data_IF_419191106309
#
_entry.id   IF_419191106309
#
_cell.length_a   1.000
_cell.length_b   1.000
_cell.length_c   1.000
_cell.angle_alpha   90.00
_cell.angle_beta   90.00
_cell.angle_gamma   90.00
#
_symmetry.space_group_name_H-M   'P 1'
#
loop_
_entity.id
_entity.type
_entity.pdbx_description
1 polymer ?
#
# COMPACT_ATOMS: atom_id res chain seq x y z
N UNK A 1 34.55 -12.13 -3.78
CA UNK A 1 34.29 -12.72 -2.65
C UNK A 1 32.78 -13.46 -2.73
N UNK A 2 32.27 -14.63 -2.85
CA UNK A 2 30.68 -15.11 -3.10
C UNK A 2 30.52 -14.95 -1.79
N UNK A 3 28.77 -14.46 -2.26
CA UNK A 3 28.01 -14.20 -0.53
C UNK A 3 27.75 -15.26 -0.13
N UNK A 4 27.72 -15.69 1.28
CA UNK A 4 27.22 -16.50 2.09
C UNK A 4 25.87 -17.03 2.30
N UNK A 5 25.34 -15.93 1.95
CA UNK A 5 23.47 -16.09 1.81
C UNK A 5 23.18 -15.10 0.58
N UNK A 6 22.00 -15.71 0.10
CA UNK A 6 20.94 -13.88 -1.04
C UNK A 6 19.85 -14.01 -0.28
N UNK A 7 18.83 -13.75 -0.75
CA UNK A 7 17.20 -13.81 -0.35
C UNK A 7 16.95 -14.60 -0.93
N UNK A 8 15.73 -15.02 -0.24
CA UNK A 8 15.07 -16.06 -0.45
C UNK A 8 14.40 -15.75 -1.32
N UNK A 9 14.05 -16.89 -2.56
CA UNK A 9 13.29 -16.69 -4.06
C UNK A 9 12.15 -16.37 -3.58
N UNK A 10 11.29 -15.29 -3.90
CA UNK A 10 10.09 -14.47 -3.65
C UNK A 10 10.00 -13.59 -2.76
N UNK A 11 11.04 -13.19 -2.47
CA UNK A 11 11.69 -12.25 -1.19
C UNK A 11 12.02 -11.00 -2.49
N UNK A 12 12.37 -9.61 -1.79
CA UNK A 12 12.85 -8.54 -2.59
C UNK A 12 12.76 -7.26 -1.57
N UNK A 13 14.49 -7.09 -1.80
CA UNK A 13 14.90 -5.95 -1.11
C UNK A 13 14.33 -4.37 -1.25
N UNK A 14 14.02 -3.65 -0.64
CA UNK A 14 13.43 -2.58 -0.96
C UNK A 14 14.43 -1.50 -0.57
N UNK A 15 15.47 -1.05 -1.79
CA UNK A 15 16.86 -0.03 -1.67
C UNK A 15 16.57 0.97 -1.20
N UNK A 16 17.30 1.61 -0.95
CA UNK A 16 17.17 3.33 -0.33
C UNK A 16 16.57 4.65 -1.88
N UNK A 17 17.03 3.95 -2.66
CA UNK A 17 16.99 4.71 -4.01
C UNK A 17 15.19 4.33 -4.79
N UNK A 18 14.13 3.37 -4.13
CA UNK A 18 13.02 2.82 -4.41
C UNK A 18 12.37 2.84 -2.84
N UNK A 19 12.73 2.89 -2.17
CA UNK A 19 12.28 3.43 -0.84
C UNK A 19 11.21 4.17 -0.69
N UNK A 20 11.25 5.32 -1.22
CA UNK A 20 10.68 6.61 -1.20
C UNK A 20 8.86 6.07 -2.22
N UNK A 21 9.02 5.54 -3.21
CA UNK A 21 7.86 5.20 -3.77
C UNK A 21 7.01 4.52 -3.09
N UNK A 22 7.33 3.41 -2.46
CA UNK A 22 6.57 2.73 -1.51
C UNK A 22 6.20 3.77 -0.27
N UNK A 23 7.01 4.78 0.28
CA UNK A 23 6.44 5.54 1.55
C UNK A 23 5.41 6.15 1.00
N UNK A 24 5.81 6.57 -0.18
CA UNK A 24 4.58 8.07 -1.25
C UNK A 24 3.54 7.20 -1.44
N UNK A 25 2.66 5.90 -1.53
CA UNK A 25 1.76 4.97 -1.60
C UNK A 25 1.56 4.88 -0.20
N UNK A 26 2.12 4.49 0.79
CA UNK A 26 1.61 4.06 1.80
C UNK A 26 1.48 5.29 2.67
N UNK A 27 1.81 6.25 2.53
CA UNK A 27 1.59 7.75 3.32
C UNK A 27 -0.12 8.24 2.25
N UNK A 28 -0.10 8.20 1.03
CA UNK A 28 -1.47 8.33 0.71
C UNK A 28 -2.35 7.78 0.73
N UNK A 29 -1.90 6.36 1.14
CA UNK A 29 -3.24 5.50 2.04
C UNK A 29 -3.57 5.61 3.30
N UNK A 30 -2.61 5.98 4.54
CA UNK A 30 -2.68 6.27 5.76
C UNK A 30 -3.81 7.69 5.38
N UNK A 31 -3.63 8.47 4.57
CA UNK A 31 -4.42 10.31 4.28
C UNK A 31 -5.42 9.54 3.94
N UNK A 32 -5.81 9.10 2.84
CA UNK A 32 -7.23 8.41 2.34
C UNK A 32 -7.48 7.48 3.09
N UNK A 33 -6.97 6.62 4.02
CA UNK A 33 -7.74 5.94 5.23
C UNK A 33 -8.10 7.07 6.05
N UNK A 34 -7.85 8.17 6.63
CA UNK A 34 -7.99 9.13 7.48
C UNK A 34 -8.89 10.22 6.94
N UNK A 35 -9.51 10.25 5.68
CA UNK A 35 -10.46 11.25 5.16
C UNK A 35 -11.53 10.22 5.64
N UNK A 36 -11.73 9.24 5.35
CA UNK A 36 -12.95 8.43 5.47
C UNK A 36 -13.31 7.95 7.01
N UNK A 37 -12.69 8.59 7.76
CA UNK A 37 -12.61 7.92 9.34
C UNK A 37 -12.51 6.91 9.87
N UNK A 38 -11.01 6.20 8.87
CA UNK A 38 -10.42 4.48 9.13
C UNK A 38 -9.46 5.13 10.39
N UNK A 39 -9.47 3.82 11.32
CA UNK A 39 -7.81 4.12 12.40
C UNK A 39 -7.50 3.33 12.03
N UNK A 40 -5.97 3.47 12.10
CA UNK A 40 -5.09 2.42 12.12
C UNK A 40 -4.94 1.14 12.94
N UNK A 41 -4.82 -0.24 12.47
CA UNK A 41 -4.83 -1.47 13.28
C UNK A 41 -3.34 -2.11 13.23
N UNK A 42 -3.00 -2.83 13.84
CA UNK A 42 -1.16 -3.41 13.92
C UNK A 42 -1.63 -4.81 14.49
N UNK A 43 -2.02 -5.54 13.61
CA UNK A 43 -2.22 -7.38 14.23
C UNK A 43 -0.21 -7.73 14.25
N UNK A 44 -0.12 -8.49 14.94
CA UNK A 44 0.76 -9.81 14.86
C UNK A 44 1.26 -10.29 13.31
N UNK A 45 2.36 -10.92 13.35
CA UNK A 45 2.65 -11.45 12.23
C UNK A 45 2.42 -12.51 11.67
N UNK A 46 2.44 -13.43 13.05
CA UNK A 46 1.92 -14.48 12.81
C UNK A 46 1.00 -14.56 14.07
N UNK A 47 0.28 -15.54 14.17
CA UNK A 47 -0.96 -16.18 14.63
C UNK A 47 -1.06 -17.79 15.02
N UNK A 48 -1.97 -17.93 15.68
CA UNK A 48 -2.42 -19.96 15.72
C UNK A 48 -3.40 -20.10 14.41
N UNK A 49 -2.53 -21.00 13.81
CA UNK A 49 -2.99 -21.19 12.72
C UNK A 49 -4.72 -21.77 12.35
N UNK A 50 -5.53 -22.37 13.21
CA UNK A 50 -6.45 -21.96 13.31
C UNK A 50 -7.30 -21.15 12.99
N UNK A 51 -6.61 -19.71 13.34
CA UNK A 51 -7.22 -18.73 13.01
C UNK A 51 -7.51 -18.31 11.35
N UNK A 52 -6.51 -18.92 10.49
CA UNK A 52 -6.68 -18.93 9.46
C UNK A 52 -7.56 -20.42 8.50
N UNK A 53 -7.35 -21.41 9.28
CA UNK A 53 -8.09 -22.42 8.42
C UNK A 53 -9.34 -22.42 9.22
N UNK A 54 -9.72 -21.46 10.14
CA UNK A 54 -11.68 -21.39 10.24
C UNK A 54 -11.94 -19.73 9.37
N UNK A 55 -11.02 -18.72 9.56
CA UNK A 55 -11.40 -17.78 9.31
C UNK A 55 -11.04 -17.87 7.50
N UNK A 56 -10.26 -17.92 6.87
CA UNK A 56 -9.89 -18.09 5.36
C UNK A 56 -10.59 -19.44 4.51
N UNK A 57 -10.74 -20.47 5.16
CA UNK A 57 -11.35 -21.92 5.44
C UNK A 57 -10.57 -23.14 4.47
N UNK A 58 -10.72 -23.83 5.20
CA UNK A 58 -10.09 -24.91 4.71
C UNK A 58 -9.98 -25.63 3.31
N UNK A 59 -10.84 -25.32 2.68
CA UNK A 59 -10.52 -25.41 0.85
C UNK A 59 -10.00 -24.92 0.26
N UNK A 60 -9.65 -23.63 0.91
CA UNK A 60 -8.49 -22.28 0.03
C UNK A 60 -7.43 -23.05 -0.40
N UNK A 61 -6.73 -22.49 -1.22
CA UNK A 61 -5.46 -22.94 -1.80
C UNK A 61 -4.45 -22.03 -0.79
N UNK A 62 -4.59 -21.21 -0.31
CA UNK A 62 -3.99 -20.09 0.95
C UNK A 62 -3.84 -21.24 2.11
N UNK A 63 -4.97 -22.19 2.44
CA UNK A 63 -4.44 -23.19 3.44
C UNK A 63 -4.11 -24.16 3.29
N UNK A 64 -4.23 -24.82 2.32
CA UNK A 64 -4.02 -25.91 1.90
C UNK A 64 -2.24 -25.75 1.65
N UNK A 65 -1.95 -25.08 1.07
CA UNK A 65 -0.71 -25.15 0.51
C UNK A 65 -0.09 -23.75 0.47
N UNK A 66 -0.25 -22.46 0.91
CA UNK A 66 0.08 -21.67 0.45
C UNK A 66 1.06 -20.87 2.13
N UNK A 67 0.61 -21.41 3.52
CA UNK A 67 0.43 -21.02 4.59
C UNK A 67 2.36 -21.36 4.85
N UNK A 68 2.45 -20.19 5.62
CA UNK A 68 4.09 -20.66 6.48
C UNK A 68 3.52 -20.89 7.70
N UNK A 69 3.58 -22.25 7.78
CA UNK A 69 3.07 -22.87 9.06
C UNK A 69 4.32 -23.54 9.90
N UNK A 70 4.22 -23.48 10.88
CA UNK A 70 5.61 -24.50 11.98
C UNK A 70 5.12 -24.25 13.68
N UNK A 71 5.75 -24.99 14.26
CA UNK A 71 5.28 -25.15 15.58
C UNK A 71 6.14 -24.25 16.56
N UNK A 72 5.67 -23.62 17.26
CA UNK A 72 6.72 -22.63 18.28
C UNK A 72 7.39 -24.18 19.38
N UNK A 73 8.27 -22.87 20.21
CA UNK A 73 9.25 -23.87 21.39
C UNK A 73 8.38 -24.30 22.14
N UNK A 74 6.49 -24.07 22.56
CA UNK A 74 5.67 -24.76 23.34
C UNK A 74 5.11 -25.64 22.37
N UNK A 75 5.18 -26.09 21.26
CA UNK A 75 4.56 -27.16 20.75
C UNK A 75 3.00 -26.75 20.03
N UNK A 76 2.96 -24.89 20.21
CA UNK A 76 1.72 -24.44 19.73
C UNK A 76 1.71 -24.60 17.96
N UNK A 77 1.18 -25.14 17.10
CA UNK A 77 0.89 -24.93 15.46
C UNK A 77 0.72 -23.07 15.21
N UNK A 78 1.93 -22.12 14.81
CA UNK A 78 1.84 -20.97 14.79
C UNK A 78 2.15 -20.70 12.58
N UNK A 79 1.29 -19.90 12.30
CA UNK A 79 1.07 -19.46 10.47
C UNK A 79 1.60 -18.05 10.71
N UNK A 80 3.01 -17.62 9.72
CA UNK A 80 2.90 -16.27 9.06
C UNK A 80 1.54 -15.81 8.66
N UNK A 81 0.89 -14.62 8.84
CA UNK A 81 -0.13 -14.71 7.96
C UNK A 81 -0.03 -14.07 6.81
N UNK A 82 -1.29 -14.76 5.95
CA UNK A 82 -1.03 -14.41 4.17
C UNK A 82 -1.77 -13.90 4.03
N UNK A 83 -2.76 -13.00 4.74
CA UNK A 83 -3.35 -11.74 4.66
C UNK A 83 -3.94 -11.20 5.78
N UNK A 84 -4.84 -10.11 5.84
CA UNK A 84 -4.58 -9.23 7.12
C UNK A 84 -6.08 -8.93 7.85
N UNK A 85 -7.03 -9.83 7.04
CA UNK A 85 -8.76 -9.15 7.44
C UNK A 85 -8.68 -10.69 8.37
N UNK A 86 -8.14 -11.77 9.10
CA UNK A 86 -8.60 -12.70 10.16
C UNK A 86 -7.98 -12.11 11.30
N UNK A 87 -6.70 -11.65 10.91
CA UNK A 87 -6.13 -10.81 12.29
C UNK A 87 -6.83 -9.64 12.71
N UNK A 88 -7.12 -8.60 11.66
CA UNK A 88 -8.25 -7.61 12.38
C UNK A 88 -9.57 -7.97 13.02
N UNK A 89 -10.14 -8.86 12.46
CA UNK A 89 -11.52 -9.65 12.91
C UNK A 89 -11.12 -10.37 14.32
N UNK A 90 -10.08 -10.98 14.98
CA UNK A 90 -9.69 -11.46 15.76
C UNK A 90 -9.12 -10.40 16.79
N UNK A 91 -8.99 -9.51 16.38
CA UNK A 91 -8.26 -7.96 17.30
C UNK A 91 -9.47 -7.38 17.35
N UNK A 92 -10.50 -7.29 16.64
CA UNK A 92 -11.64 -6.75 16.98
C UNK A 92 -12.48 -7.60 17.76
N UNK A 93 -12.60 -9.03 17.98
CA UNK A 93 -13.37 -9.42 19.25
C UNK A 93 -12.37 -9.49 20.17
N UNK A 94 -10.96 -9.86 20.53
CA UNK A 94 -10.27 -10.17 21.76
C UNK A 94 -10.12 -8.34 22.32
N UNK A 95 -10.38 -7.90 21.79
CA UNK A 95 -10.05 -6.66 22.71
C UNK A 95 -11.20 -5.37 22.55
N UNK A 96 -12.39 -6.10 22.78
CA UNK A 96 -13.54 -5.73 22.71
C UNK A 96 -14.15 -4.69 22.57
N UNK A 97 -13.66 -4.27 20.85
CA UNK A 97 -14.39 -3.26 19.87
C UNK A 97 -16.02 -3.33 19.37
N UNK A 98 -16.22 -4.85 19.98
CA UNK A 98 -17.02 -5.26 18.98
C UNK A 98 -18.55 -4.84 20.02
N UNK A 99 -17.71 -4.48 21.33
CA UNK A 99 -18.88 -3.58 22.20
C UNK A 99 -19.16 -2.12 22.37
N UNK A 100 -18.41 -1.58 21.44
CA UNK A 100 -18.12 -0.34 21.08
C UNK A 100 -19.07 0.33 20.21
N UNK A 101 -19.21 1.60 19.84
CA UNK A 101 -19.87 1.94 18.51
C UNK A 101 -19.76 1.92 16.88
N UNK A 102 -20.67 0.90 16.67
CA UNK A 102 -20.58 0.57 15.22
C UNK A 102 -20.96 1.66 13.95
N UNK A 103 -20.74 1.58 13.08
CA UNK A 103 -19.33 0.77 12.84
C UNK A 103 -18.19 1.21 13.25
N UNK A 104 -16.98 -0.06 13.00
CA UNK A 104 -15.86 0.21 13.58
C UNK A 104 -14.61 0.17 12.52
N UNK A 105 -14.24 1.38 11.97
CA UNK A 105 -13.52 1.15 10.71
C UNK A 105 -11.96 1.66 10.97
N UNK A 106 -11.32 0.03 10.59
CA UNK A 106 -10.26 -0.32 10.89
C UNK A 106 -9.24 0.13 9.51
N UNK A 107 -7.87 0.01 9.21
CA UNK A 107 -7.27 -0.04 7.99
C UNK A 107 -5.96 -0.78 8.62
N UNK A 108 -5.15 -1.18 7.48
CA UNK A 108 -3.62 -1.97 7.96
C UNK A 108 -2.80 -1.84 7.02
N UNK A 109 -1.50 -1.52 7.12
CA UNK A 109 -0.31 -1.92 6.35
C UNK A 109 0.28 -3.03 7.29
N UNK A 110 0.34 -3.99 6.27
CA UNK A 110 1.13 -4.97 6.81
C UNK A 110 1.72 -5.93 5.64
N UNK A 111 2.65 -6.76 6.12
CA UNK A 111 3.43 -7.70 5.13
C UNK A 111 2.82 -9.07 5.66
N UNK A 112 2.67 -10.00 4.22
CA UNK A 112 1.97 -10.88 4.24
C UNK A 112 2.73 -11.76 3.58
N UNK A 113 2.37 -13.45 4.13
CA UNK A 113 3.36 -14.45 3.57
C UNK A 113 2.23 -15.47 2.76
N UNK A 114 3.08 -16.02 1.70
CA UNK A 114 2.11 -16.95 1.07
C UNK A 114 3.38 -18.13 -0.01
N UNK A 115 3.31 -19.10 0.41
CA UNK A 115 4.58 -19.68 -0.41
C UNK A 115 3.74 -20.02 -1.72
N UNK A 116 3.84 -19.21 -2.44
CA UNK A 116 3.66 -19.11 -4.03
C UNK A 116 4.69 -19.17 -4.88
N UNK A 117 4.17 -19.59 -6.26
CA UNK A 117 5.62 -19.53 -7.45
C UNK A 117 5.63 -17.89 -7.57
N UNK A 118 6.85 -17.08 -7.10
CA UNK A 118 7.28 -16.12 -7.62
C UNK A 118 6.81 -15.62 -9.21
N UNK A 119 6.11 -13.91 -9.32
CA UNK A 119 5.85 -13.78 -10.45
C UNK A 119 6.19 -12.13 -10.42
N UNK A 120 5.72 -11.63 -11.45
CA UNK A 120 5.87 -9.96 -11.59
C UNK A 120 4.59 -9.79 -10.47
N UNK A 121 4.77 -8.97 -9.56
CA UNK A 121 3.67 -8.02 -8.29
C UNK A 121 3.12 -9.45 -7.48
N UNK A 122 3.55 -10.97 -7.24
CA UNK A 122 3.30 -12.09 -6.75
C UNK A 122 4.44 -12.25 -5.85
N UNK A 123 5.12 -11.77 -4.93
CA UNK A 123 6.08 -12.58 -4.05
C UNK A 123 5.70 -13.47 -2.60
N UNK A 124 6.45 -14.02 -2.13
CA UNK A 124 5.78 -14.81 -1.49
C UNK A 124 6.13 -13.85 0.10
N UNK A 125 6.57 -13.17 0.01
CA UNK A 125 6.49 -12.00 0.88
C UNK A 125 6.05 -10.60 0.49
N UNK A 126 4.69 -10.06 1.08
CA UNK A 126 4.47 -8.92 -0.05
C UNK A 126 3.65 -8.37 0.61
N UNK A 127 3.15 -6.48 1.05
CA UNK A 127 2.38 -5.67 1.83
C UNK A 127 1.31 -5.56 0.83
N UNK A 128 0.27 -5.92 1.87
CA UNK A 128 -0.96 -5.33 1.63
C UNK A 128 -1.46 -4.12 2.61
N UNK A 129 -2.27 -3.41 1.90
CA UNK A 129 -2.78 -2.48 2.58
C UNK A 129 -4.91 -2.90 2.51
N UNK A 130 -4.82 -2.86 3.14
CA UNK A 130 -6.31 -3.09 3.65
C UNK A 130 -7.33 -2.62 4.63
N UNK A 131 -9.25 -2.41 3.98
CA UNK A 131 -9.67 -1.94 5.26
C UNK A 131 -10.40 -2.69 5.19
N UNK A 132 -11.12 -2.93 7.00
CA UNK A 132 -12.07 -3.13 7.34
C UNK A 132 -13.20 -2.74 7.74
N UNK A 133 -14.47 -2.98 7.63
CA UNK A 133 -15.66 -2.10 8.16
C UNK A 133 -16.63 -3.39 8.84
N UNK A 134 -16.41 -3.28 10.27
CA UNK A 134 -17.54 -3.35 11.09
C UNK A 134 -18.78 -3.28 11.46
N UNK A 135 -19.69 -3.50 10.39
CA UNK A 135 -20.88 -2.86 11.06
C UNK A 135 -21.74 -1.92 9.29
N UNK A 136 -20.73 -1.39 8.11
CA UNK A 136 -21.44 -0.88 6.93
C UNK A 136 -20.66 -1.31 5.79
N UNK A 137 -21.06 -0.21 4.84
CA UNK A 137 -20.58 0.01 3.31
C UNK A 137 -20.04 1.10 3.01
N UNK A 138 -18.38 1.29 2.74
CA UNK A 138 -17.70 2.28 2.15
C UNK A 138 -17.02 2.25 0.86
N UNK A 139 -17.00 3.59 -0.02
CA UNK A 139 -16.50 3.70 -1.72
C UNK A 139 -14.92 4.11 -1.13
N UNK A 140 -14.31 3.78 -0.39
CA UNK A 140 -12.78 4.47 -0.20
C UNK A 140 -11.92 3.74 -1.22
N UNK A 141 -12.12 2.74 -1.54
CA UNK A 141 -10.99 1.68 -2.85
C UNK A 141 -10.61 2.73 -4.15
N UNK A 142 -12.10 3.52 -4.31
CA UNK A 142 -11.79 4.41 -5.79
C UNK A 142 -10.97 5.90 -5.66
N UNK A 143 -11.63 6.88 -4.36
CA UNK A 143 -10.61 7.57 -3.81
C UNK A 143 -9.26 7.32 -3.71
N UNK A 144 -8.77 6.26 -3.20
CA UNK A 144 -7.15 5.76 -3.53
C UNK A 144 -6.85 5.55 -4.44
N UNK A 145 -6.89 5.26 -5.45
CA UNK A 145 -6.53 5.06 -6.86
C UNK A 145 -6.49 6.55 -7.47
N UNK A 146 -7.69 7.25 -7.57
CA UNK A 146 -7.56 8.92 -7.84
C UNK A 146 -6.51 9.44 -7.59
N UNK A 147 -6.35 9.58 -6.22
CA UNK A 147 -5.06 10.19 -5.70
C UNK A 147 -3.78 9.97 -6.20
N UNK A 148 -3.55 8.64 -6.45
CA UNK A 148 -2.56 7.66 -6.91
C UNK A 148 -2.05 8.08 -8.65
N UNK A 149 -3.14 8.60 -9.00
CA UNK A 149 -3.58 9.37 -10.72
C UNK A 149 -3.21 7.73 -10.94
N UNK A 150 -3.79 6.98 -10.72
CA UNK A 150 -4.02 5.37 -11.29
C UNK A 150 -5.69 5.72 -12.08
N UNK A 151 -5.51 5.79 -13.57
CA UNK A 151 -6.78 5.57 -14.60
C UNK A 151 -6.77 3.92 -14.89
N UNK A 152 -8.29 3.83 -16.08
CA UNK A 152 -8.29 2.52 -16.77
C UNK A 152 -8.64 1.15 -16.11
N UNK A 153 -8.84 2.14 -14.50
CA UNK A 153 -9.41 0.13 -13.68
C UNK A 153 -11.50 0.46 -13.60
N UNK A 154 -11.41 -0.87 -14.22
CA UNK A 154 -12.53 -1.75 -14.37
C UNK A 154 -13.23 -2.19 -13.06
N UNK A 155 -13.94 -1.63 -12.73
CA UNK A 155 -14.44 -2.00 -11.03
C UNK A 155 -15.56 -3.40 -11.97
N UNK A 156 -15.17 -4.39 -11.29
CA UNK A 156 -16.43 -5.72 -11.38
C UNK A 156 -16.67 -6.05 -10.05
N UNK A 157 -18.29 -6.32 -10.15
CA UNK A 157 -18.71 -6.69 -9.14
C UNK A 157 -19.85 -8.35 -9.15
N UNK A 158 -19.75 -8.71 -8.18
CA UNK A 158 -20.55 -10.05 -8.08
C UNK A 158 -21.51 -10.05 -6.93
N UNK A 159 -22.32 -11.11 -6.78
CA UNK A 159 -23.19 -11.61 -5.50
C UNK A 159 -22.61 -12.65 -5.21
N UNK A 160 -22.29 -13.61 -5.08
CA UNK A 160 -21.57 -14.33 -4.31
C UNK A 160 -23.17 -15.25 -3.25
N UNK A 161 -23.87 -15.01 -2.85
CA UNK A 161 -25.35 -14.78 -2.50
C UNK A 161 -24.44 -15.12 -1.12
N UNK A 162 -25.47 -15.74 -0.14
CA UNK A 162 -25.90 -16.37 0.89
C UNK A 162 -25.36 -17.51 1.42
N UNK A 163 -25.25 -18.23 2.20
CA UNK A 163 -25.22 -19.88 2.62
C UNK A 163 -25.87 -20.63 1.62
N UNK A 164 -27.73 -20.13 1.99
CA UNK A 164 -28.46 -20.85 1.60
C UNK A 164 -28.86 -20.55 -0.12
N UNK A 165 -28.18 -19.54 -0.98
CA UNK A 165 -28.16 -19.29 -2.29
C UNK A 165 -26.76 -20.08 -2.91
N UNK A 166 -25.63 -20.48 -2.09
CA UNK A 166 -24.80 -20.82 -2.52
C UNK A 166 -24.97 -22.31 -2.19
N UNK A 167 -25.92 -23.40 -1.23
CA UNK A 167 -26.34 -24.41 -1.29
C UNK A 167 -27.04 -24.72 -2.39
N UNK A 168 -27.99 -24.00 -2.91
CA UNK A 168 -28.75 -24.10 -4.06
C UNK A 168 -27.71 -24.60 -5.34
N UNK A 169 -26.71 -23.47 -5.59
CA UNK A 169 -25.75 -22.91 -6.66
C UNK A 169 -25.00 -24.23 -6.70
N UNK A 170 -24.54 -24.77 -5.71
CA UNK A 170 -23.43 -26.05 -5.89
C UNK A 170 -24.28 -26.57 -6.24
N UNK A 171 -25.44 -27.10 -6.21
CA UNK A 171 -26.13 -28.74 -6.85
C UNK A 171 -25.85 -27.80 -8.05
N UNK A 172 -26.24 -27.11 -8.44
CA UNK A 172 -26.54 -26.71 -9.98
C UNK A 172 -24.79 -26.93 -10.92
N UNK A 173 -23.64 -26.12 -10.79
CA UNK A 173 -22.86 -26.25 -10.84
C UNK A 173 -22.07 -28.00 -10.54
N UNK A 174 -22.52 -28.63 -9.27
CA UNK A 174 -21.95 -30.17 -9.40
C UNK A 174 -22.44 -30.86 -10.53
N UNK A 175 -24.05 -30.61 -10.73
CA UNK A 175 -24.65 -31.33 -12.01
C UNK A 175 -24.17 -30.64 -13.48
N UNK A 176 -23.98 -29.18 -13.01
CA UNK A 176 -23.15 -29.41 -14.54
C UNK A 176 -21.81 -29.45 -14.98
N UNK A 177 -20.93 -29.90 -14.19
CA UNK A 177 -19.28 -30.20 -14.35
C UNK A 177 -19.24 -31.93 -14.46
N UNK A 178 -20.41 -32.08 -13.53
CA UNK A 178 -20.53 -33.79 -13.35
C UNK A 178 -20.48 -34.64 -14.92
N UNK A 179 -21.02 -33.69 -15.52
CA UNK A 179 -21.20 -34.43 -17.15
C UNK A 179 -19.83 -34.24 -17.60
N UNK A 180 -18.82 -33.27 -17.12
CA UNK A 180 -17.22 -32.95 -17.96
C UNK A 180 -16.31 -33.39 -16.99
N UNK A 181 -16.92 -34.25 -15.95
CA UNK A 181 -15.66 -34.27 -15.28
C UNK A 181 -14.28 -34.72 -15.04
N UNK A 182 -14.49 -36.00 -16.21
CA UNK A 182 -13.12 -36.44 -16.81
C UNK A 182 -12.31 -35.51 -17.67
N UNK A 183 -12.84 -34.11 -18.35
CA UNK A 183 -12.14 -33.10 -18.96
C UNK A 183 -11.38 -32.44 -18.15
N UNK A 184 -12.15 -32.26 -16.97
CA UNK A 184 -11.55 -31.23 -15.63
C UNK A 184 -9.65 -31.24 -15.24
N UNK A 185 -8.96 -30.77 -15.40
CA UNK A 185 -7.78 -30.82 -14.44
C UNK A 185 -7.54 -31.52 -13.03
N UNK A 186 -7.07 -32.19 -12.73
CA UNK A 186 -7.04 -33.26 -11.28
C UNK A 186 -7.24 -32.05 -10.15
N UNK A 187 -6.62 -31.11 -10.12
CA UNK A 187 -7.46 -30.28 -9.28
C UNK A 187 -8.62 -29.91 -9.50
N UNK A 188 -9.14 -29.46 -10.22
CA UNK A 188 -10.81 -29.24 -10.29
C UNK A 188 -11.44 -30.38 -10.05
N UNK A 189 -10.91 -31.71 -10.94
CA UNK A 189 -11.85 -33.08 -10.10
C UNK A 189 -11.78 -32.88 -8.88
N UNK A 190 -11.02 -32.60 -7.86
CA UNK A 190 -11.26 -32.71 -6.50
C UNK A 190 -11.91 -31.53 -5.79
N UNK A 191 -12.40 -30.08 -6.73
CA UNK A 191 -12.95 -29.10 -6.65
C UNK A 191 -14.27 -29.75 -6.36
N UNK A 192 -14.67 -30.17 -7.41
CA UNK A 192 -16.18 -30.25 -7.74
C UNK A 192 -16.91 -31.04 -6.81
N UNK A 193 -16.02 -32.02 -5.72
CA UNK A 193 -16.98 -32.25 -4.31
C UNK A 193 -16.49 -31.40 -3.31
N UNK A 194 -15.68 -30.90 -3.31
CA UNK A 194 -15.49 -29.68 -2.19
C UNK A 194 -15.66 -28.03 -1.88
N UNK A 195 -15.69 -27.66 -3.56
CA UNK A 195 -16.04 -25.99 -3.62
C UNK A 195 -15.88 -25.90 -4.96
N UNK A 196 -17.25 -26.31 -5.90
CA UNK A 196 -17.48 -26.41 -6.99
C UNK A 196 -17.11 -24.87 -7.68
N UNK A 197 -17.35 -23.98 -6.88
CA UNK A 197 -17.42 -22.68 -7.14
C UNK A 197 -15.81 -22.01 -7.68
N UNK A 198 -14.84 -23.01 -7.37
CA UNK A 198 -13.36 -22.92 -7.37
C UNK A 198 -12.76 -23.18 -8.72
N UNK A 199 -13.92 -24.09 -9.57
CA UNK A 199 -13.22 -24.56 -11.06
C UNK A 199 -13.99 -23.53 -11.87
N UNK A 200 -14.16 -22.20 -11.30
CA UNK A 200 -14.78 -20.77 -12.36
C UNK A 200 -13.47 -19.84 -12.56
N UNK A 201 -12.41 -20.05 -11.14
CA UNK A 201 -11.40 -19.31 -11.08
C UNK A 201 -9.93 -20.47 -11.54
N UNK A 202 -10.32 -21.50 -12.15
CA UNK A 202 -9.39 -22.54 -12.80
C UNK A 202 -8.41 -21.73 -14.17
N UNK A 203 -7.11 -21.61 -13.67
CA UNK A 203 -6.22 -21.61 -14.54
C UNK A 203 -5.76 -22.33 -16.05
N UNK A 204 -6.23 -23.41 -16.28
CA UNK A 204 -6.14 -23.98 -17.27
C UNK A 204 -7.26 -23.76 -18.41
N UNK A 205 -6.67 -23.89 -19.19
CA UNK A 205 -7.66 -23.24 -20.29
C UNK A 205 -8.76 -23.89 -20.98
N UNK A 206 -8.44 -25.37 -20.14
CA UNK A 206 -9.50 -26.54 -20.96
C UNK A 206 -10.84 -26.25 -19.61
N UNK A 207 -10.53 -26.13 -18.34
CA UNK A 207 -11.52 -25.79 -17.47
C UNK A 207 -12.34 -24.77 -17.49
N UNK A 208 -11.12 -23.44 -17.91
CA UNK A 208 -11.92 -22.24 -18.09
C UNK A 208 -13.21 -22.27 -19.72
N UNK A 209 -12.36 -23.29 -20.47
CA UNK A 209 -13.59 -23.11 -21.88
C UNK A 209 -15.05 -24.01 -21.33
N UNK A 210 -14.85 -25.05 -20.38
CA UNK A 210 -15.81 -25.69 -19.74
C UNK A 210 -16.84 -24.53 -18.91
N UNK A 211 -15.99 -24.12 -18.25
CA UNK A 211 -16.92 -23.18 -17.25
C UNK A 211 -17.18 -21.78 -18.19
N UNK A 212 -17.02 -21.39 -19.36
CA UNK A 212 -17.98 -20.24 -20.13
C UNK A 212 -19.26 -20.70 -20.04
N UNK A 213 -19.72 -21.48 -19.92
CA UNK A 213 -21.52 -21.33 -19.80
C UNK A 213 -21.78 -22.41 -18.69
N UNK A 214 -21.38 -21.85 -17.31
CA UNK A 214 -22.03 -22.52 -16.17
C UNK A 214 -22.86 -21.72 -15.77
N UNK A 215 -23.73 -22.24 -15.31
CA UNK A 215 -24.84 -21.45 -14.49
C UNK A 215 -24.29 -20.30 -13.43
N UNK A 216 -24.81 -18.74 -13.64
CA UNK A 216 -24.81 -17.95 -13.05
C UNK A 216 -24.82 -17.57 -11.50
N UNK A 217 -24.45 -17.48 -10.73
CA UNK A 217 -24.64 -17.32 -9.12
C UNK A 217 -25.35 -16.46 -9.28
N UNK A 218 -26.08 -15.56 -9.46
CA UNK A 218 -27.00 -14.34 -9.43
C UNK A 218 -28.62 -15.13 -9.93
N UNK A 219 -28.42 -15.84 -10.54
CA UNK A 219 -30.10 -16.63 -11.08
C UNK A 219 -30.32 -17.85 -9.81
N UNK A 220 -29.52 -17.62 -9.00
CA UNK A 220 -30.05 -18.67 -7.52
C UNK A 220 -30.06 -17.63 -6.43
N UNK A 221 -29.72 -16.38 -6.60
CA UNK A 221 -29.71 -15.89 -5.54
C UNK A 221 -31.57 -15.38 -4.73
N UNK A 222 -31.91 -15.69 -3.06
CA UNK A 222 -32.77 -15.34 -2.61
C UNK A 222 -33.11 -14.04 -2.55
N UNK A 223 -34.10 -13.87 -2.50
CA UNK A 223 -35.18 -12.00 -2.22
C UNK A 223 -34.47 -11.24 -1.71
N UNK A 224 -33.88 -11.36 -0.53
CA UNK A 224 -32.83 -10.58 0.13
C UNK A 224 -31.70 -10.52 -0.46
N UNK A 225 -30.86 -11.39 -1.26
CA UNK A 225 -29.37 -11.12 -1.64
C UNK A 225 -30.04 -10.20 -2.72
N UNK A 226 -31.04 -10.81 -3.60
CA UNK A 226 -30.90 -9.74 -4.71
C UNK A 226 -31.31 -8.57 -4.40
N UNK A 227 -32.29 -8.25 -3.82
CA UNK A 227 -32.39 -6.67 -3.52
C UNK A 227 -31.20 -5.75 -2.25
N UNK A 228 -30.36 -6.63 -1.89
CA UNK A 228 -29.35 -5.97 -1.16
C UNK A 228 -28.12 -6.03 -2.90
N UNK A 229 -27.76 -6.59 -4.08
CA UNK A 229 -27.38 -6.83 -4.66
C UNK A 229 -27.61 -4.80 -5.78
N UNK A 230 -29.06 -5.29 -6.40
CA UNK A 230 -29.49 -3.99 -6.42
C UNK A 230 -30.04 -2.75 -6.07
N UNK A 231 -29.38 -2.72 -4.77
CA UNK A 231 -29.31 -1.61 -3.77
C UNK A 231 -27.81 -1.04 -4.16
N UNK A 232 -26.69 -1.99 -4.13
CA UNK A 232 -25.16 -1.81 -4.06
C UNK A 232 -25.40 -1.15 -5.67
N UNK A 233 -26.17 -1.74 -6.89
CA UNK A 233 -25.89 -1.01 -8.07
C UNK A 233 -26.35 -0.03 -7.97
N UNK A 234 -27.60 0.14 -7.71
CA UNK A 234 -28.54 1.78 -7.54
C UNK A 234 -27.17 2.99 -6.88
N UNK A 235 -26.75 2.11 -6.08
CA UNK A 235 -25.80 3.31 -4.90
C UNK A 235 -24.40 3.66 -5.95
N UNK A 236 -23.75 2.57 -6.98
CA UNK A 236 -22.84 3.28 -7.45
C UNK A 236 -23.42 3.83 -8.68
N UNK A 237 -24.53 3.62 -9.59
CA UNK A 237 -25.35 4.31 -10.25
C UNK A 237 -25.10 5.82 -10.04
N UNK A 238 -25.79 6.02 -8.82
CA UNK A 238 -26.22 7.43 -8.40
C UNK A 238 -24.55 8.06 -7.75
N UNK A 239 -23.68 7.56 -7.76
CA UNK A 239 -22.30 8.09 -7.88
C UNK A 239 -21.48 8.14 -8.46
N UNK A 240 -22.55 8.00 -10.12
CA UNK A 240 -21.51 7.78 -11.56
C UNK A 240 -20.49 7.07 -11.19
N UNK A 241 -20.17 6.29 -10.76
CA UNK A 241 -19.14 4.61 -10.65
C UNK A 241 -19.53 3.75 -11.89
N UNK A 242 -18.70 3.16 -12.15
CA UNK A 242 -18.70 2.59 -13.31
C UNK A 242 -18.69 1.49 -13.71
N UNK A 243 -19.36 0.40 -13.55
CA UNK A 243 -19.20 -1.01 -12.87
C UNK A 243 -19.58 -2.10 -14.42
N UNK A 244 -18.73 -3.36 -14.20
CA UNK A 244 -19.54 -4.69 -15.02
C UNK A 244 -20.01 -5.46 -13.78
N UNK A 245 -21.07 -6.31 -13.71
CA UNK A 245 -21.41 -7.59 -13.15
C UNK A 245 -20.28 -8.71 -13.94
N UNK A 246 -19.81 -9.51 -13.32
CA UNK A 246 -18.62 -10.26 -13.39
C UNK A 246 -19.48 -11.76 -12.47
N UNK A 247 -19.80 -12.52 -12.98
CA UNK A 247 -20.34 -13.71 -12.30
C UNK A 247 -19.45 -14.57 -12.28
N UNK A 248 -18.47 -14.21 -12.93
CA UNK A 248 -17.32 -15.55 -12.67
C UNK A 248 -16.10 -14.83 -11.55
N UNK A 249 -16.71 -13.77 -10.73
CA UNK A 249 -15.70 -13.36 -9.84
C UNK A 249 -15.72 -14.50 -8.61
N UNK A 250 -14.57 -14.85 -8.41
CA UNK A 250 -15.01 -16.07 -7.23
C UNK A 250 -13.49 -15.69 -6.51
N UNK A 251 -13.87 -15.83 -5.01
CA UNK A 251 -12.60 -14.74 -4.26
C UNK A 251 -11.74 -15.72 -3.73
N UNK A 252 -11.00 -15.65 -3.27
CA UNK A 252 -9.50 -16.65 -3.03
C UNK A 252 -10.11 -17.34 -1.04
N UNK A 253 -10.72 -16.45 -0.99
CA UNK A 253 -10.99 -16.98 0.77
C UNK A 253 -12.76 -17.17 0.46
N UNK A 254 -12.78 -18.33 1.38
CA UNK A 254 -14.04 -18.88 1.79
C UNK A 254 -15.31 -18.03 2.40
N UNK A 255 -14.70 -16.78 3.40
CA UNK A 255 -15.14 -16.25 4.17
C UNK A 255 -16.08 -15.10 3.61
N UNK A 256 -16.54 -14.80 2.00
CA UNK A 256 -16.87 -13.61 1.39
C UNK A 256 -18.36 -14.22 1.44
N UNK A 257 -19.09 -13.21 1.13
CA UNK A 257 -20.49 -13.30 1.50
C UNK A 257 -21.17 -12.32 0.73
N UNK A 258 -22.78 -12.31 -0.04
CA UNK A 258 -23.45 -11.67 -0.86
C UNK A 258 -22.59 -10.39 -1.85
N UNK A 259 -22.10 -9.75 -1.82
CA UNK A 259 -21.54 -8.66 -2.49
C UNK A 259 -19.72 -8.72 -2.34
N UNK A 260 -19.37 -9.38 -3.85
CA UNK A 260 -18.00 -9.43 -4.08
C UNK A 260 -17.52 -8.12 -4.64
N UNK A 261 -16.19 -8.14 -4.97
CA UNK A 261 -16.16 -7.17 -6.01
C UNK A 261 -14.30 -7.08 -6.31
N UNK A 262 -14.00 -6.62 -7.63
CA UNK A 262 -12.44 -6.58 -7.84
C UNK A 262 -12.35 -5.24 -8.53
N UNK A 263 -10.92 -4.80 -8.20
CA UNK A 263 -10.37 -3.06 -9.75
C UNK A 263 -9.51 -4.11 -10.22
N UNK A 264 -9.92 -4.35 -11.77
CA UNK A 264 -9.14 -4.90 -12.52
C UNK A 264 -8.41 -3.61 -13.64
N UNK A 265 -7.11 -4.47 -14.02
CA UNK A 265 -6.36 -3.40 -14.69
C UNK A 265 -5.97 -4.27 -16.33
N UNK A 266 -6.09 -3.77 -16.95
CA UNK A 266 -5.20 -4.55 -18.53
C UNK A 266 -3.83 -4.25 -18.80
N UNK A 267 -3.20 -3.47 -17.86
CA UNK A 267 -2.12 -2.61 -18.20
C UNK A 267 -0.66 -3.48 -17.14
N UNK A 268 -1.13 -4.99 -16.45
CA UNK A 268 -0.49 -5.35 -15.81
C UNK A 268 -0.36 -6.95 -15.72
N UNK A 269 -0.88 -7.66 -17.35
CA UNK A 269 -0.94 -8.64 -18.24
C UNK A 269 -2.13 -9.51 -17.33
N UNK A 270 -2.19 -10.62 -17.23
CA UNK A 270 -3.02 -12.12 -17.05
C UNK A 270 -3.55 -11.97 -15.47
N UNK A 271 -2.56 -11.30 -14.58
CA UNK A 271 -3.46 -10.65 -13.26
C UNK A 271 -3.79 -9.36 -12.78
N UNK A 272 -4.79 -8.61 -13.94
CA UNK A 272 -5.40 -7.69 -13.74
C UNK A 272 -6.28 -6.86 -12.77
N UNK A 273 -6.41 -8.17 -11.69
CA UNK A 273 -7.04 -7.85 -9.92
C UNK A 273 -5.79 -7.13 -9.13
N UNK A 274 -6.14 -5.55 -8.50
CA UNK A 274 -5.14 -4.72 -8.29
C UNK A 274 -5.44 -4.53 -6.62
N UNK A 275 -6.93 -4.65 -6.89
CA UNK A 275 -8.22 -4.94 -5.73
C UNK A 275 -8.85 -5.37 -5.46
N UNK A 276 -9.08 -5.94 -4.26
CA UNK A 276 -10.59 -6.82 -4.53
C UNK A 276 -10.62 -6.85 -3.06
N UNK A 277 -11.88 -7.11 -2.83
CA UNK A 277 -12.63 -7.03 -1.54
C UNK A 277 -14.39 -7.59 -1.50
N UNK A 278 -15.15 -7.42 -0.38
CA UNK A 278 -16.93 -7.87 -0.55
C UNK A 278 -16.91 -8.40 1.44
N UNK A 279 -17.89 -8.36 1.40
CA UNK A 279 -18.56 -8.65 2.48
C UNK A 279 -18.68 -9.71 3.10
N UNK A 280 -18.74 -10.23 4.55
CA UNK A 280 -17.94 -11.47 5.21
C UNK A 280 -18.88 -11.49 6.60
N UNK A 281 -20.04 -11.77 6.24
CA UNK A 281 -21.46 -11.66 7.45
C UNK A 281 -21.08 -12.46 8.25
N UNK A 282 -20.45 -14.13 8.21
CA UNK A 282 -20.17 -14.64 8.93
C UNK A 282 -18.70 -14.73 9.39
N UNK A 283 -17.75 -14.23 9.26
CA UNK A 283 -16.58 -14.42 9.48
C UNK A 283 -16.17 -14.31 11.47
N UNK A 284 -16.70 -12.94 11.63
CA UNK A 284 -16.91 -12.48 13.19
C UNK A 284 -18.02 -13.85 14.33
N UNK A 285 -18.67 -14.30 13.11
CA UNK A 285 -19.25 -15.40 14.03
C UNK A 285 -18.79 -16.99 14.61
N UNK A 286 -17.58 -17.26 12.37
CA UNK A 286 -17.50 -18.42 12.72
C UNK A 286 -15.85 -18.06 13.80
N UNK A 287 -15.64 -17.30 14.26
CA UNK A 287 -14.53 -16.72 14.99
C UNK A 287 -15.07 -16.82 16.33
N UNK A 288 -16.58 -16.84 16.64
CA UNK A 288 -16.98 -17.12 18.44
C UNK A 288 -17.52 -15.61 18.97
N UNK A 289 -17.50 -15.02 17.75
CA UNK A 289 -18.48 -13.11 18.13
C UNK A 289 -19.25 -13.26 18.03
N UNK A 290 -20.48 -12.37 18.03
CA UNK A 290 -21.83 -11.89 17.79
C UNK A 290 -21.78 -11.99 16.17
N UNK A 291 -23.09 -12.17 15.78
CA UNK A 291 -23.25 -11.91 13.97
C UNK A 291 -23.00 -10.62 13.83
N UNK A 292 -21.93 -10.24 12.84
CA UNK A 292 -21.51 -8.65 12.73
C UNK A 292 -21.63 -8.35 11.51
N UNK A 293 -22.51 -7.73 10.52
CA UNK A 293 -22.40 -7.58 9.00
C UNK A 293 -20.75 -6.89 9.29
N UNK A 294 -19.91 -7.43 8.50
CA UNK A 294 -18.98 -6.93 7.80
C UNK A 294 -18.75 -6.88 6.51
N UNK A 295 -17.31 -5.83 5.74
CA UNK A 295 -17.20 -5.80 5.04
C UNK A 295 -15.44 -5.50 4.66
N UNK A 296 -14.43 -5.00 3.88
CA UNK A 296 -13.28 -5.18 3.44
C UNK A 296 -13.26 -5.16 2.13
N UNK A 297 -11.56 -4.79 2.10
CA UNK A 297 -10.85 -4.72 1.01
C UNK A 297 -9.38 -4.89 1.37
N UNK A 298 -8.78 -5.52 0.33
CA UNK A 298 -6.88 -5.26 0.43
C UNK A 298 -6.10 -5.39 -1.22
N UNK A 299 -5.38 -4.67 -1.02
CA UNK A 299 -4.62 -4.57 -2.66
C UNK A 299 -3.25 -4.90 -1.39
N UNK A 300 -2.32 -5.45 -3.05
CA UNK A 300 -0.38 -5.55 -2.25
C UNK A 300 -0.38 -4.36 -3.13
N UNK A 301 0.70 -3.48 -2.38
CA UNK A 301 1.64 -2.52 -2.69
C UNK A 301 2.28 -2.77 -3.92
N UNK A 302 3.21 -3.44 -4.00
CA UNK A 302 3.71 -4.24 -5.22
C UNK A 302 2.84 -4.18 -6.42
N UNK A 303 2.34 -4.70 -6.31
CA UNK A 303 1.25 -5.19 -7.53
C UNK A 303 0.51 -3.58 -8.30
N UNK A 304 0.35 -2.68 -7.21
CA UNK A 304 0.31 -1.50 -7.35
C UNK A 304 1.39 -0.50 -7.94
N UNK A 305 2.51 -0.77 -7.10
CA UNK A 305 3.58 0.03 -7.61
C UNK A 305 3.85 -0.49 -8.82
N UNK A 306 3.88 -1.41 -9.63
CA UNK A 306 4.20 -1.91 -11.05
C UNK A 306 3.17 -1.55 -11.77
N UNK A 307 1.99 -1.04 -11.60
CA UNK A 307 0.43 -0.49 -12.03
C UNK A 307 1.15 0.77 -12.45
N UNK A 308 1.28 1.55 -11.31
CA UNK A 308 1.71 2.97 -11.67
C UNK A 308 2.89 2.83 -12.16
N UNK A 309 3.44 2.62 -12.07
CA UNK A 309 4.91 2.09 -13.03
C UNK A 309 4.51 1.85 -14.56
N UNK A 310 3.95 1.09 -15.00
CA UNK A 310 3.00 0.52 -16.44
C UNK A 310 2.33 1.90 -16.91
N UNK A 311 1.50 2.94 -15.85
CA UNK A 311 0.98 3.90 -16.61
C UNK A 311 2.06 5.23 -16.51
N UNK A 312 2.83 5.45 -15.83
CA UNK A 312 3.73 6.48 -15.39
C UNK A 312 3.32 7.53 -14.66
N UNK A 313 2.83 7.22 -13.77
CA UNK A 313 2.41 7.70 -12.40
C UNK A 313 3.63 8.20 -11.62
N UNK A 314 3.35 9.79 -11.42
CA UNK A 314 4.32 10.72 -10.87
C UNK A 314 4.28 10.08 -9.52
N UNK A 315 5.81 10.23 -9.30
CA UNK A 315 6.03 9.80 -7.55
C UNK A 315 6.74 11.24 -7.25
N UNK A 316 6.21 11.70 -5.75
CA UNK A 316 7.03 13.34 -5.27
C UNK A 316 8.88 12.80 -5.85
N UNK A 317 9.23 13.49 -6.00
CA UNK A 317 11.06 13.12 -5.76
C UNK A 317 11.63 13.20 -4.45
N UNK A 318 12.50 11.83 -4.62
CA UNK A 318 12.98 11.75 -3.32
C UNK A 318 13.49 13.48 -2.08
N UNK A 319 13.46 13.63 -1.09
CA UNK A 319 13.87 14.37 -0.38
C UNK A 319 15.23 14.49 -0.67
N UNK A 320 15.67 15.90 -0.68
CA UNK A 320 17.21 15.99 -0.83
C UNK A 320 17.98 16.66 0.25
N UNK A 321 19.09 16.69 0.55
CA UNK A 321 20.02 17.13 1.63
C UNK A 321 20.00 18.99 1.39
N UNK A 322 19.12 19.65 2.61
CA UNK A 322 19.28 20.89 2.08
C UNK A 322 20.50 21.55 2.29
N UNK A 323 21.42 20.87 3.43
CA UNK A 323 22.60 21.55 3.53
C UNK A 323 23.74 20.48 3.37
N UNK A 324 24.84 20.51 2.68
CA UNK A 324 25.96 19.93 3.09
C UNK A 324 27.19 20.48 3.43
N UNK A 325 27.72 20.25 4.85
CA UNK A 325 28.49 20.86 5.30
C UNK A 325 29.85 20.15 4.72
N UNK A 326 31.27 20.57 4.81
CA UNK A 326 32.34 20.51 4.26
C UNK A 326 32.78 20.95 5.03
N UNK A 327 34.14 20.10 6.25
CA UNK A 327 34.43 20.57 7.11
C UNK A 327 36.29 20.12 7.15
N UNK A 328 37.03 20.93 7.17
CA UNK A 328 38.44 20.75 6.83
C UNK A 328 39.16 21.18 8.10
N UNK A 329 39.72 20.27 9.08
CA UNK A 329 40.50 20.50 10.23
C UNK A 329 39.63 20.29 11.61
N UNK A 330 40.64 20.00 12.55
CA UNK A 330 39.88 19.67 13.79
C UNK A 330 38.71 20.96 14.30
N UNK A 331 38.81 21.89 14.29
CA UNK A 331 38.59 23.08 14.69
C UNK A 331 37.51 23.40 13.91
N UNK A 332 37.11 23.60 12.22
CA UNK A 332 36.37 23.42 12.10
C UNK A 332 35.28 22.19 11.59
N UNK A 333 35.89 20.86 12.28
CA UNK A 333 34.68 20.11 12.03
C UNK A 333 33.81 20.41 13.61
N UNK A 334 34.61 20.69 14.67
CA UNK A 334 33.97 20.94 15.55
C UNK A 334 32.87 22.24 15.75
N UNK A 335 33.07 23.24 14.83
CA UNK A 335 32.11 24.11 14.43
C UNK A 335 31.01 23.52 13.44
N UNK A 336 31.11 22.94 12.59
CA UNK A 336 30.42 22.12 11.30
C UNK A 336 29.33 21.18 12.31
N UNK A 337 29.87 20.81 13.53
CA UNK A 337 29.14 19.59 14.60
C UNK A 337 27.78 20.60 14.88
N UNK A 338 28.15 21.64 15.80
CA UNK A 338 27.60 22.84 15.99
C UNK A 338 26.14 22.98 15.40
N UNK A 339 26.72 23.79 14.12
CA UNK A 339 26.23 24.43 12.55
C UNK A 339 24.99 23.17 12.27
N UNK A 340 25.94 21.91 12.08
CA UNK A 340 24.64 20.90 11.90
C UNK A 340 23.81 20.82 12.99
N UNK A 341 24.01 20.91 14.27
CA UNK A 341 23.34 20.69 15.43
C UNK A 341 21.98 21.53 15.06
N UNK A 342 21.95 22.96 14.95
CA UNK A 342 21.09 24.17 15.12
C UNK A 342 20.71 24.03 13.87
N UNK A 343 21.05 23.67 12.87
CA UNK A 343 20.18 23.68 11.52
C UNK A 343 19.25 22.44 11.78
N UNK A 344 19.38 21.58 12.33
CA UNK A 344 18.68 20.20 12.26
C UNK A 344 17.81 20.00 13.12
N UNK A 345 17.57 21.62 14.63
CA UNK A 345 16.77 21.64 15.40
C UNK A 345 15.83 22.55 14.77
N UNK A 346 16.12 23.17 13.57
CA UNK A 346 15.44 23.97 12.83
C UNK A 346 14.29 23.36 11.99
N UNK A 347 14.62 21.79 11.41
CA UNK A 347 13.94 21.04 11.08
C UNK A 347 14.89 20.75 9.62
N UNK A 348 15.93 21.27 9.23
CA UNK A 348 16.63 21.22 7.61
C UNK A 348 17.34 20.00 7.53
N UNK A 349 17.47 19.52 7.02
CA UNK A 349 18.11 17.96 6.37
C UNK A 349 19.54 18.35 5.69
N UNK A 350 20.47 18.23 7.01
CA UNK A 350 21.76 18.72 7.37
C UNK A 350 22.79 17.44 7.32
N UNK A 351 23.77 16.91 6.67
CA UNK A 351 24.94 16.33 5.86
C UNK A 351 26.00 16.57 5.69
N UNK A 352 27.06 15.59 6.58
CA UNK A 352 28.29 16.01 6.71
C UNK A 352 28.95 14.76 6.21
N UNK A 353 30.45 15.11 5.72
CA UNK A 353 31.34 14.16 5.38
C UNK A 353 32.22 13.56 6.85
N UNK A 354 31.66 12.37 7.25
CA UNK A 354 31.75 11.32 8.36
C UNK A 354 33.78 10.67 8.06
N UNK A 355 33.86 10.95 7.06
CA UNK A 355 35.65 9.77 6.45
C UNK A 355 36.50 11.29 6.52
N UNK A 356 36.28 12.29 6.95
CA UNK A 356 37.57 13.12 6.87
C UNK A 356 38.14 13.52 5.27
N UNK A 357 37.53 13.08 4.41
CA UNK A 357 37.96 13.01 3.09
C UNK A 357 38.51 14.60 2.67
N UNK A 358 39.31 14.74 1.46
CA UNK A 358 39.74 15.70 0.79
C UNK A 358 38.18 16.61 0.62
N UNK A 359 38.54 18.08 0.36
CA UNK A 359 37.74 19.49 -0.14
C UNK A 359 36.35 18.60 -1.62
N UNK A 360 37.98 18.38 -2.70
CA UNK A 360 37.88 17.75 -3.38
C UNK A 360 36.21 16.69 -3.29
N UNK A 361 37.18 15.98 -2.76
CA UNK A 361 36.08 14.15 -2.22
C UNK A 361 34.70 14.69 -1.68
N UNK A 362 34.31 15.49 -1.01
CA UNK A 362 33.94 15.81 -0.01
C UNK A 362 32.65 16.29 -1.41
N UNK A 363 32.95 17.40 -1.89
CA UNK A 363 32.11 18.45 -3.17
C UNK A 363 31.37 17.39 -3.55
N UNK A 364 32.33 16.38 -4.39
CA UNK A 364 31.70 15.13 -5.48
C UNK A 364 30.94 14.30 -4.76
N UNK A 365 31.13 13.97 -3.30
CA UNK A 365 30.06 13.52 -2.74
C UNK A 365 28.49 13.71 -2.23
N UNK A 366 28.83 15.60 -1.93
CA UNK A 366 27.83 16.33 -2.06
C UNK A 366 26.51 16.42 -3.32
N UNK A 367 27.40 16.63 -4.03
CA UNK A 367 26.91 16.20 -5.71
C UNK A 367 26.37 14.81 -5.59
N UNK A 368 27.00 13.77 -5.37
CA UNK A 368 26.44 12.55 -5.98
C UNK A 368 25.16 12.57 -4.55
N UNK A 369 25.02 12.96 -3.53
CA UNK A 369 24.02 13.40 -2.77
C UNK A 369 23.09 13.98 -3.25
N UNK A 370 22.53 14.90 -4.04
CA UNK A 370 21.92 15.58 -4.23
C UNK A 370 21.49 16.71 -3.49
N UNK A 371 22.88 17.15 -2.80
CA UNK A 371 22.09 18.37 -1.74
C UNK A 371 22.00 19.60 -2.28
N UNK A 372 20.95 20.27 -1.87
CA UNK A 372 20.64 21.71 -2.28
C UNK A 372 21.99 22.33 -2.26
N UNK A 373 22.29 22.84 -1.02
CA UNK A 373 23.37 23.90 -0.79
C UNK A 373 24.54 22.86 -0.40
N UNK A 374 25.83 23.80 -0.47
CA UNK A 374 26.96 23.58 0.42
C UNK A 374 27.86 24.75 1.24
N UNK A 375 28.33 23.91 2.24
CA UNK A 375 29.40 25.16 2.69
C UNK A 375 30.53 24.43 2.98
N UNK A 376 31.59 25.22 2.53
CA UNK A 376 33.30 24.88 3.16
C UNK A 376 33.61 25.51 4.36
N UNK A 377 33.82 24.62 5.84
CA UNK A 377 34.38 25.27 6.98
C UNK A 377 35.90 24.86 6.64
N UNK A 378 36.63 25.54 6.96
CA UNK A 378 38.28 25.94 7.30
C UNK A 378 38.08 26.65 8.25
N UNK A 379 39.53 26.61 8.99
CA UNK A 379 40.04 27.38 10.39
C UNK A 379 39.76 28.93 9.65
N UNK A 380 40.03 29.65 8.34
CA UNK A 380 40.12 30.76 7.92
C UNK A 380 38.59 31.15 8.23
N UNK A 381 37.53 30.37 7.69
CA UNK A 381 36.10 30.52 7.73
C UNK A 381 35.29 30.73 9.67
N UNK A 382 36.18 29.82 10.19
CA UNK A 382 35.63 29.80 11.85
C UNK A 382 36.17 31.49 12.56
N UNK A 383 37.59 31.31 11.89
CA UNK A 383 38.14 33.08 12.60
C UNK A 383 37.67 34.07 11.94
N UNK A 384 37.19 34.19 10.54
CA UNK A 384 36.79 35.26 9.80
C UNK A 384 35.30 35.65 10.12
N UNK A 385 34.43 34.78 10.41
CA UNK A 385 33.01 34.47 10.68
C UNK A 385 32.14 34.73 9.30
N UNK A 386 33.01 34.18 8.28
CA UNK A 386 32.51 34.45 6.80
C UNK A 386 32.43 33.14 6.24
N UNK A 387 31.22 32.64 5.29
CA UNK A 387 31.41 31.83 4.55
C UNK A 387 30.59 31.60 3.36
N UNK A 388 30.95 30.89 2.21
CA UNK A 388 30.13 30.68 1.34
C UNK A 388 28.89 29.93 0.87
N UNK A 389 27.96 30.12 0.83
CA UNK A 389 26.80 28.76 0.74
C UNK A 389 26.72 28.95 -0.48
N UNK A 390 26.72 27.89 -1.37
CA UNK A 390 27.11 27.27 -2.66
C UNK A 390 25.37 26.53 -2.97
N UNK A 391 25.05 27.39 -4.06
CA UNK A 391 23.88 26.42 -4.65
C UNK A 391 24.64 25.59 -5.72
N UNK A 392 24.01 24.12 -5.21
CA UNK A 392 24.33 23.58 -6.00
C UNK A 392 24.24 23.31 -7.32
N UNK A 393 22.98 23.46 -8.24
CA UNK A 393 22.16 23.80 -9.07
C UNK A 393 22.70 24.73 -10.14
N UNK A 394 22.52 26.00 -9.11
CA UNK A 394 23.05 26.94 -9.76
C UNK A 394 24.73 27.46 -10.12
N UNK A 395 25.24 27.17 -8.99
CA UNK A 395 26.68 26.98 -8.33
C UNK A 395 26.71 28.51 -8.03
N UNK A 396 25.77 29.49 -7.58
CA UNK A 396 25.48 30.49 -7.22
C UNK A 396 26.47 30.65 -5.86
N UNK A 397 27.28 31.78 -5.14
CA UNK A 397 27.60 31.46 -3.96
C UNK A 397 27.09 32.65 -3.33
N UNK A 398 26.83 32.57 -1.90
CA UNK A 398 26.53 33.72 -1.46
C UNK A 398 26.96 34.10 -0.25
N UNK A 399 27.66 34.89 0.27
CA UNK A 399 28.58 34.99 1.70
C UNK A 399 27.67 35.30 3.20
N UNK A 400 27.89 34.70 3.59
CA UNK A 400 26.89 34.56 4.98
C UNK A 400 28.02 34.17 6.55
N UNK A 401 26.95 35.10 7.40
CA UNK A 401 28.19 35.28 8.68
C UNK A 401 27.62 33.91 9.44
N UNK A 402 29.07 33.09 9.76
CA UNK A 402 28.54 31.89 10.66
C UNK A 402 28.21 31.82 11.38
N UNK A 403 27.83 33.57 12.37
CA UNK A 403 27.44 33.64 13.97
C UNK A 403 25.93 33.66 13.39
N UNK A 404 25.34 33.72 12.57
CA UNK A 404 23.94 34.05 12.42
C UNK A 404 23.84 32.85 10.86
N UNK A 405 24.07 31.77 10.64
CA UNK A 405 24.00 31.06 9.33
C UNK A 405 22.75 30.59 9.29
N UNK A 406 21.99 30.27 10.15
CA UNK A 406 20.83 29.73 10.25
C UNK A 406 19.47 30.79 10.09
N UNK A 407 19.63 32.12 10.09
CA UNK A 407 19.07 33.22 9.58
C UNK A 407 19.50 33.32 8.06
N UNK A 408 21.06 33.47 7.67
CA UNK A 408 21.59 33.62 6.20
C UNK A 408 20.71 32.18 5.66
N UNK A 409 20.74 31.23 6.03
CA UNK A 409 19.91 30.20 4.96
C UNK A 409 19.00 30.41 4.94
N UNK A 410 18.05 30.85 5.51
CA UNK A 410 16.65 30.94 5.22
C UNK A 410 16.32 32.03 4.74
N UNK A 411 17.41 32.88 4.35
CA UNK A 411 17.27 34.05 3.43
C UNK A 411 17.05 33.80 2.09
N UNK A 412 18.23 32.68 2.06
CA UNK A 412 18.52 32.35 0.64
C UNK A 412 17.67 31.43 0.43
N UNK A 413 17.66 30.34 0.60
CA UNK A 413 16.52 29.11 0.37
C UNK A 413 15.41 29.49 0.13
N UNK A 414 14.96 30.96 0.83
CA UNK A 414 13.23 31.08 0.85
C UNK A 414 13.13 31.91 -0.98
N UNK A 415 14.28 32.86 -0.53
CA UNK A 415 14.41 33.99 -2.20
C UNK A 415 14.42 32.97 -3.08
N UNK A 416 15.49 31.54 -3.34
CA UNK A 416 15.40 30.67 -4.17
C UNK A 416 13.87 30.06 -4.58
N UNK A 417 13.03 29.24 -3.43
CA UNK A 417 11.62 29.09 -3.30
C UNK A 417 10.57 29.27 -3.84
N UNK A 418 11.29 30.99 -3.55
CA UNK A 418 9.94 32.75 -4.18
C UNK A 418 10.04 32.67 -5.64
N UNK A 419 11.30 32.41 -5.60
CA UNK A 419 12.05 32.86 -7.68
C UNK A 419 11.10 31.29 -8.31
N UNK A 420 11.28 30.43 -7.64
CA UNK A 420 10.34 29.30 -8.52
C UNK A 420 8.75 29.24 -8.60
N UNK A 421 8.40 30.48 -7.65
CA UNK A 421 6.91 30.54 -7.39
C UNK A 421 6.17 31.21 -8.27
N UNK A 422 5.91 30.54 -9.75
CA UNK A 422 4.83 31.42 -10.54
C UNK A 422 3.84 32.27 -10.29
N UNK A 423 2.94 32.83 -9.77
CA UNK A 423 1.98 32.80 -10.02
C UNK A 423 1.05 33.58 -11.02
N UNK A 424 -0.20 32.84 -11.64
CA UNK A 424 -0.80 33.24 -12.71
C UNK A 424 -0.17 33.22 -14.11
N UNK A 425 1.23 33.06 -14.36
CA UNK A 425 2.39 32.83 -15.32
C UNK A 425 3.61 33.62 -15.44
N UNK A 426 3.07 34.50 -13.84
CA UNK A 426 3.98 35.76 -14.16
C UNK A 426 5.00 35.29 -12.60
N UNK A 427 6.12 35.73 -12.45
CA UNK A 427 6.94 35.47 -11.22
C UNK A 427 6.87 36.55 -10.60
N UNK A 428 6.37 35.95 -9.40
CA UNK A 428 5.98 36.75 -8.22
C UNK A 428 7.17 37.72 -6.97
N UNK A 429 6.83 38.79 -7.54
CA UNK A 429 7.58 40.19 -6.80
C UNK A 429 7.27 40.28 -5.60
N UNK A 430 7.82 39.84 -4.57
CA UNK A 430 7.53 39.71 -2.93
C UNK A 430 8.41 40.67 -2.53
N UNK A 431 8.75 41.52 -3.16
CA UNK A 431 9.64 42.76 -2.80
C UNK A 431 8.50 44.17 -2.64
N UNK A 432 7.26 43.96 -3.50
CA UNK A 432 6.22 44.25 -3.28
C UNK A 432 5.49 44.64 -2.06
N UNK A 433 5.62 43.37 -1.49
CA UNK A 433 4.74 43.34 -0.08
C UNK A 433 5.04 44.01 1.39
N UNK A 434 6.46 44.12 0.91
CA UNK A 434 7.36 45.00 2.45
C UNK A 434 7.46 46.46 2.05
N UNK A 435 7.11 47.07 0.76
CA UNK A 435 6.83 48.46 0.51
C UNK A 435 6.06 49.66 0.70
N UNK A 436 4.99 48.86 2.07
CA UNK A 436 3.89 48.86 2.41
C UNK A 436 4.39 49.98 3.95
N UNK A 437 5.05 51.19 4.13
CA UNK A 437 5.25 51.86 5.06
C UNK A 437 6.04 52.99 5.32
N UNK A 438 5.99 53.82 4.38
CA UNK A 438 6.41 55.18 4.68
C UNK A 438 5.49 55.90 3.56
N UNK A 439 4.16 56.29 4.01
CA UNK A 439 3.92 57.95 3.43
C UNK A 439 3.05 58.09 4.41
N UNK A 440 3.80 59.69 5.57
CA UNK A 440 3.14 60.37 6.06
C UNK A 440 2.64 60.14 7.61
#
# INVERSE_FOLDING_TARGET
MALITKAIKGTKDVLPQDAYKIQYIEATARETAADFGYKEIRTPVFEHTELFQRGVGDTTDVVQKEMYTFDDKGGRSITLRPEGTAGAARAFLENGLCNEALPQKVYYLVSCYRYEKPQAGRLREFHQFGVECFGTQSPLASAFFDRLGVTGLRLEINSIGCPTCRAKYYDALRSYFAARKDELCDTCQGRLERNPMRILDCKSPVCQEIAKDAPAVTDYLCDECREHFDKVQSYLKAQNIDYTVNSRIVRGLDYYTKTVFEFVSDSIGAQGTVCGGGRYDGLIDELGGQKTPSLGFALGLERLQLLMEAQGCAYPEPEKADLFIIALGDKATGKALELAGDMRSEGFAVLMDLNQRSLRAQMKYANKLGARYTVVLGDNEVDTDRVQLKAMDTGEETEVALSTFVNGFYSVSMQAQLADLEINGEAFDFTSLFQTGETE
#
